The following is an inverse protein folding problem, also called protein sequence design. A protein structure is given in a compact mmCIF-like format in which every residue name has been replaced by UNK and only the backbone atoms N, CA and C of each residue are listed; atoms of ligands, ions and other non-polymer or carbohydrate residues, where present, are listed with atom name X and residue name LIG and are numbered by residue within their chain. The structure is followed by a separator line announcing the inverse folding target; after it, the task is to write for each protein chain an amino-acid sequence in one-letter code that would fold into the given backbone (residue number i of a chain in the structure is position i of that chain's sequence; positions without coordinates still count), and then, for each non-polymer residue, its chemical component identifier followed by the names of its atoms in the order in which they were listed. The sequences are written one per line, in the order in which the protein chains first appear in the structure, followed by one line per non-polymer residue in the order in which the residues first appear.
data_IF_881698933049
#
_entry.id   IF_881698933049
#
_cell.length_a   1.000
_cell.length_b   1.000
_cell.length_c   1.000
_cell.angle_alpha   90.00
_cell.angle_beta   90.00
_cell.angle_gamma   90.00
#
_symmetry.space_group_name_H-M   'P 1'
#
loop_
_entity.id
_entity.type
_entity.pdbx_description
1 polymer ?
#
# COMPACT_ATOMS: atom_id res chain seq x y z
N UNK A 1 -46.48 20.30 -12.48
CA UNK A 1 -45.99 21.56 -11.49
C UNK A 1 -44.92 20.17 -11.01
N UNK A 2 -44.02 19.66 -11.46
CA UNK A 2 -42.72 18.86 -11.22
C UNK A 2 -41.84 19.92 -10.32
N UNK A 3 -41.89 19.72 -9.19
CA UNK A 3 -40.54 20.41 -8.24
C UNK A 3 -38.95 19.80 -8.94
N UNK A 4 -38.52 20.82 -9.12
CA UNK A 4 -36.93 20.12 -9.16
C UNK A 4 -36.81 20.16 -7.56
N UNK A 5 -35.98 18.68 -7.49
CA UNK A 5 -35.19 18.26 -6.10
C UNK A 5 -34.32 18.91 -6.00
N UNK A 6 -33.35 19.61 -5.35
CA UNK A 6 -31.86 20.17 -5.35
C UNK A 6 -30.40 19.18 -5.57
N UNK A 7 -30.31 19.00 -6.59
CA UNK A 7 -28.68 18.22 -6.89
C UNK A 7 -27.88 18.69 -5.79
N UNK A 8 -27.70 17.65 -4.89
CA UNK A 8 -26.97 18.04 -3.67
C UNK A 8 -25.68 17.75 -4.30
N UNK A 9 -24.84 19.16 -3.55
CA UNK A 9 -23.29 19.20 -4.13
C UNK A 9 -22.38 18.23 -3.61
N UNK A 10 -22.85 16.77 -3.34
CA UNK A 10 -22.27 15.83 -2.56
C UNK A 10 -21.84 14.80 -4.14
N UNK A 11 -22.57 15.18 -5.26
CA UNK A 11 -22.45 14.44 -6.43
C UNK A 11 -21.01 15.04 -7.07
N UNK A 12 -20.81 16.25 -6.62
CA UNK A 12 -19.85 17.01 -7.50
C UNK A 12 -18.38 16.65 -6.51
N UNK A 13 -18.25 15.88 -5.51
CA UNK A 13 -16.87 15.73 -4.87
C UNK A 13 -16.21 13.97 -5.56
N UNK A 14 -17.60 13.32 -6.29
CA UNK A 14 -17.28 11.79 -6.94
C UNK A 14 -16.18 12.12 -7.90
N UNK A 15 -15.66 13.06 -8.57
CA UNK A 15 -15.26 13.25 -9.77
C UNK A 15 -14.16 14.26 -10.19
N UNK A 16 -13.16 14.55 -8.94
CA UNK A 16 -11.94 15.93 -9.15
C UNK A 16 -10.52 14.76 -9.05
N UNK A 17 -10.50 14.24 -8.24
CA UNK A 17 -9.01 13.14 -7.85
C UNK A 17 -8.52 12.25 -9.36
N UNK A 18 -7.48 12.64 -9.76
CA UNK A 18 -6.77 12.41 -11.37
C UNK A 18 -6.44 10.91 -11.10
N UNK A 19 -6.49 10.43 -9.69
CA UNK A 19 -5.77 9.27 -10.09
C UNK A 19 -3.84 9.05 -9.78
N UNK A 20 -3.60 8.14 -9.72
CA UNK A 20 -2.03 8.12 -9.64
C UNK A 20 -1.27 6.67 -10.31
N UNK A 21 -1.04 7.04 -11.71
CA UNK A 21 -0.17 6.07 -12.27
C UNK A 21 1.11 5.72 -12.17
N UNK A 22 1.89 4.39 -11.94
CA UNK A 22 2.81 4.18 -12.26
C UNK A 22 3.34 3.47 -12.70
N UNK A 23 4.76 3.04 -13.02
CA UNK A 23 5.05 1.62 -13.28
C UNK A 23 6.32 1.08 -13.22
N UNK A 24 6.48 -0.38 -12.37
CA UNK A 24 7.74 -0.91 -11.99
C UNK A 24 8.30 -1.40 -12.91
N UNK A 25 9.32 -0.71 -13.73
CA UNK A 25 10.06 -0.87 -15.21
C UNK A 25 11.58 -0.86 -14.79
N UNK A 26 12.11 -1.17 -14.01
CA UNK A 26 13.43 -1.31 -13.52
C UNK A 26 13.69 -2.03 -12.00
N UNK A 27 15.20 -2.69 -12.18
CA UNK A 27 15.51 -3.49 -11.50
C UNK A 27 16.09 -2.34 -10.22
N UNK A 28 16.06 -2.86 -8.75
CA UNK A 28 16.41 -2.09 -7.39
C UNK A 28 17.91 -1.25 -7.75
N UNK A 29 18.72 -1.78 -8.73
CA UNK A 29 19.59 -0.93 -9.16
C UNK A 29 19.45 -0.02 -10.41
N UNK A 30 18.14 0.15 -10.77
CA UNK A 30 18.07 0.63 -11.93
C UNK A 30 17.84 0.38 -13.57
N UNK A 31 18.18 -0.67 -13.41
CA UNK A 31 18.46 -1.51 -15.12
C UNK A 31 17.20 -1.68 -15.27
N UNK A 32 16.72 -0.97 -16.70
CA UNK A 32 15.60 -1.80 -17.30
C UNK A 32 15.20 -3.13 -16.81
N UNK A 33 13.58 -3.56 -16.70
CA UNK A 33 13.61 -5.17 -16.85
C UNK A 33 13.53 -5.89 -18.24
N UNK A 34 13.38 -6.91 -18.65
CA UNK A 34 13.58 -7.87 -19.70
C UNK A 34 11.81 -7.97 -20.05
N UNK A 35 10.99 -8.15 -19.44
CA UNK A 35 10.11 -8.77 -19.46
C UNK A 35 9.32 -7.13 -19.75
N UNK A 36 7.46 -7.87 -19.73
CA UNK A 36 6.60 -6.29 -19.40
C UNK A 36 6.55 -6.47 -17.86
N UNK A 37 6.20 -4.69 -17.65
CA UNK A 37 7.25 -4.52 -16.70
C UNK A 37 5.39 -4.16 -15.76
N UNK A 38 5.37 -4.48 -14.68
CA UNK A 38 3.70 -3.99 -13.70
C UNK A 38 3.32 -2.56 -13.86
N UNK A 39 2.18 -2.48 -14.17
CA UNK A 39 1.69 -1.22 -14.38
C UNK A 39 0.41 -1.56 -13.24
N UNK A 40 0.69 -0.03 -12.47
CA UNK A 40 -0.57 0.23 -11.07
C UNK A 40 -1.19 1.56 -11.21
N UNK A 41 -2.42 1.48 -11.02
CA UNK A 41 -3.39 2.52 -10.71
C UNK A 41 -3.69 2.87 -9.10
N UNK A 42 -4.06 3.82 -9.04
CA UNK A 42 -4.38 3.90 -7.55
C UNK A 42 -5.54 5.12 -7.93
N UNK A 43 -6.67 5.13 -7.41
CA UNK A 43 -7.81 5.90 -6.93
C UNK A 43 -8.37 6.05 -5.59
N UNK A 44 -9.40 7.18 -5.84
CA UNK A 44 -10.38 7.56 -4.81
C UNK A 44 -11.58 6.85 -4.94
N UNK A 45 -11.79 6.04 -3.59
CA UNK A 45 -13.08 5.19 -3.45
C UNK A 45 -13.98 6.00 -2.52
N UNK A 46 -15.10 6.15 -2.47
CA UNK A 46 -15.94 6.74 -1.93
C UNK A 46 -17.45 5.90 -1.54
N UNK A 47 -17.92 5.22 -1.03
CA UNK A 47 -19.04 4.89 -0.86
C UNK A 47 -20.12 5.27 0.30
N UNK A 48 -21.33 5.95 0.37
CA UNK A 48 -22.25 6.14 1.41
C UNK A 48 -23.27 5.27 0.96
N UNK A 49 -23.40 4.10 2.23
CA UNK A 49 -24.63 3.24 1.99
C UNK A 49 -25.46 3.67 3.04
N UNK A 50 -26.60 3.94 2.83
CA UNK A 50 -27.93 3.75 4.25
C UNK A 50 -27.58 3.23 5.15
N UNK A 51 -27.24 3.37 6.46
CA UNK A 51 -27.58 2.67 7.63
C UNK A 51 -25.96 1.61 8.08
N UNK A 52 -24.98 2.12 7.18
CA UNK A 52 -23.71 1.35 7.21
C UNK A 52 -22.92 2.65 7.45
N UNK A 53 -21.68 2.66 7.78
CA UNK A 53 -20.29 3.10 7.55
C UNK A 53 -19.86 3.71 6.54
N UNK A 54 -19.88 4.94 6.24
CA UNK A 54 -19.09 5.40 4.75
C UNK A 54 -17.96 4.91 4.58
N UNK A 55 -17.61 4.01 3.09
CA UNK A 55 -16.44 3.44 3.12
C UNK A 55 -15.69 4.30 2.38
N UNK A 56 -14.11 4.66 2.94
CA UNK A 56 -13.21 5.67 2.56
C UNK A 56 -12.43 4.63 2.16
N UNK A 57 -12.14 4.66 0.90
CA UNK A 57 -10.17 3.62 0.42
C UNK A 57 -9.66 4.29 -0.54
N UNK A 58 -8.54 4.19 -1.04
CA UNK A 58 -7.93 4.23 -1.92
C UNK A 58 -7.72 2.82 -2.69
N UNK A 59 -8.57 2.51 -3.86
CA UNK A 59 -8.41 1.52 -4.73
C UNK A 59 -6.82 1.65 -5.29
N UNK A 60 -6.72 0.54 -5.53
CA UNK A 60 -5.61 0.03 -6.26
C UNK A 60 -5.37 -1.37 -7.26
N UNK A 61 -5.37 -0.73 -8.43
CA UNK A 61 -5.27 -2.08 -9.38
C UNK A 61 -3.88 -1.92 -9.81
N UNK A 62 -3.47 -3.40 -9.92
CA UNK A 62 -2.19 -3.81 -10.41
C UNK A 62 -2.31 -4.89 -11.63
N UNK A 63 -1.73 -4.71 -12.67
CA UNK A 63 -1.62 -5.37 -14.03
C UNK A 63 0.07 -5.36 -14.15
N UNK A 64 -0.01 -6.92 -13.93
CA UNK A 64 1.89 -7.27 -14.80
C UNK A 64 1.50 -8.54 -15.18
N UNK A 65 2.86 -9.43 -15.27
CA UNK A 65 3.04 -10.62 -15.49
C UNK A 65 2.70 -11.13 -14.27
N UNK A 66 2.15 -13.14 -14.87
CA UNK A 66 2.59 -13.50 -13.50
C UNK A 66 3.84 -14.58 -14.18
N UNK A 67 4.50 -14.88 -13.04
CA UNK A 67 6.03 -15.68 -12.63
C UNK A 67 5.61 -17.03 -12.43
N UNK A 68 4.77 -16.95 -11.23
CA UNK A 68 4.46 -18.11 -10.39
C UNK A 68 6.03 -18.60 -9.86
N UNK A 69 7.00 -18.16 -9.20
CA UNK A 69 8.27 -18.33 -8.56
C UNK A 69 8.10 -17.34 -8.18
N UNK A 70 8.68 -17.69 -6.81
CA UNK A 70 8.24 -19.32 -6.23
C UNK A 70 6.79 -19.60 -6.15
N UNK A 71 6.79 -20.80 -6.08
CA UNK A 71 5.66 -21.59 -5.84
C UNK A 71 4.57 -20.67 -4.68
N UNK A 72 3.65 -20.97 -4.95
CA UNK A 72 2.67 -20.13 -3.81
C UNK A 72 3.01 -20.34 -2.35
N UNK A 73 2.38 -19.19 -1.31
CA UNK A 73 2.19 -19.73 -0.21
C UNK A 73 1.22 -20.84 0.35
N UNK A 74 1.39 -22.03 0.98
CA UNK A 74 1.06 -22.62 1.71
C UNK A 74 -0.33 -23.13 1.81
N UNK A 75 -0.58 -21.64 2.65
CA UNK A 75 -1.85 -21.38 3.30
C UNK A 75 -3.09 -21.01 2.30
N UNK A 76 -4.35 -20.96 2.38
CA UNK A 76 -5.12 -20.27 1.67
C UNK A 76 -5.12 -18.72 1.47
N UNK A 77 -5.23 -18.00 0.48
CA UNK A 77 -5.38 -16.93 0.27
C UNK A 77 -5.74 -15.84 1.96
N UNK A 78 -5.06 -15.09 1.86
CA UNK A 78 -5.25 -14.49 3.49
C UNK A 78 -3.90 -13.51 3.80
N UNK A 79 -4.21 -12.77 5.04
CA UNK A 79 -2.63 -12.65 5.82
C UNK A 79 -1.79 -13.55 5.69
N UNK A 80 -0.91 -13.24 5.02
CA UNK A 80 0.97 -13.92 4.84
C UNK A 80 1.73 -13.74 5.53
N UNK A 81 2.85 -13.82 6.57
CA UNK A 81 3.46 -13.01 6.79
C UNK A 81 4.93 -13.34 5.51
N UNK A 82 5.77 -12.58 6.03
CA UNK A 82 7.03 -12.75 5.14
C UNK A 82 6.60 -12.77 3.65
N UNK A 83 5.73 -12.35 2.76
CA UNK A 83 5.11 -12.44 1.62
C UNK A 83 6.04 -12.08 0.34
N UNK A 84 6.96 -11.13 1.18
CA UNK A 84 8.39 -10.72 0.20
C UNK A 84 9.84 -12.18 -0.04
N UNK A 85 8.98 -13.45 0.61
CA UNK A 85 9.31 -14.64 0.03
C UNK A 85 9.05 -14.97 -1.41
N UNK A 86 7.50 -14.73 -1.52
CA UNK A 86 6.99 -15.22 -2.78
C UNK A 86 6.94 -14.25 -4.10
N UNK A 87 6.12 -14.51 -4.69
CA UNK A 87 6.03 -13.48 -6.05
C UNK A 87 5.03 -12.36 -5.39
N UNK A 88 5.20 -11.36 -5.18
CA UNK A 88 4.22 -9.88 -5.19
C UNK A 88 4.91 -8.58 -4.99
N UNK A 89 3.65 -7.83 -5.21
CA UNK A 89 4.25 -6.28 -5.71
C UNK A 89 3.54 -5.55 -4.16
N UNK A 90 4.49 -5.06 -3.98
CA UNK A 90 4.59 -3.90 -2.92
C UNK A 90 4.32 -2.51 -2.66
N UNK A 91 3.92 -1.82 -2.16
CA UNK A 91 3.47 -0.14 -2.08
C UNK A 91 3.95 0.15 -0.76
N UNK A 92 4.24 1.63 -0.86
CA UNK A 92 4.76 2.34 0.45
C UNK A 92 4.58 3.59 0.04
N UNK A 93 4.05 3.93 1.44
CA UNK A 93 3.29 5.29 1.66
C UNK A 93 4.10 5.78 2.78
N UNK A 94 4.84 6.84 2.61
CA UNK A 94 5.78 7.69 3.82
C UNK A 94 5.79 8.91 3.96
N UNK A 95 5.97 9.55 5.41
CA UNK A 95 5.40 10.95 5.93
C UNK A 95 6.78 11.79 5.81
N UNK A 96 6.87 12.66 6.33
CA UNK A 96 8.07 13.83 6.49
C UNK A 96 8.48 12.99 8.07
N UNK A 97 8.39 12.32 8.89
CA UNK A 97 8.50 11.85 9.95
C UNK A 97 8.65 10.79 10.25
N UNK A 98 9.05 9.93 9.08
CA UNK A 98 9.33 8.60 8.52
C UNK A 98 8.70 7.90 9.09
N UNK A 99 7.26 7.65 9.25
CA UNK A 99 6.07 6.95 9.59
C UNK A 99 6.21 6.19 8.47
N UNK A 100 5.58 5.11 7.93
CA UNK A 100 5.15 4.72 6.47
C UNK A 100 4.47 3.45 6.54
N UNK A 101 3.69 3.29 5.74
CA UNK A 101 2.42 2.25 5.29
C UNK A 101 3.18 1.24 4.24
N UNK A 102 3.35 0.35 4.39
CA UNK A 102 3.91 -1.19 3.76
C UNK A 102 3.01 -2.02 3.33
N UNK A 103 2.22 -2.15 2.29
CA UNK A 103 1.23 -3.74 1.83
C UNK A 103 1.34 -4.21 0.60
N UNK A 104 1.86 -5.55 1.06
CA UNK A 104 2.27 -6.48 0.34
C UNK A 104 0.99 -7.22 -0.77
N UNK A 105 1.16 -7.83 -2.06
CA UNK A 105 0.23 -8.07 -2.56
C UNK A 105 0.61 -9.54 -3.74
N UNK A 106 -0.06 -10.57 -3.17
CA UNK A 106 0.64 -11.69 -4.27
C UNK A 106 -0.73 -12.15 -5.10
N UNK A 107 -0.26 -12.80 -6.37
CA UNK A 107 -1.01 -12.93 -7.33
C UNK A 107 -2.22 -14.32 -6.69
N UNK A 108 -1.80 -15.21 -5.51
CA UNK A 108 -2.84 -16.27 -4.93
C UNK A 108 -3.89 -15.50 -4.12
N UNK A 109 -3.78 -14.46 -3.82
CA UNK A 109 -4.61 -13.73 -2.61
C UNK A 109 -4.54 -13.69 -1.74
N UNK A 110 -3.58 -13.70 -1.20
CA UNK A 110 -2.21 -13.38 -0.04
C UNK A 110 -1.55 -12.04 -0.23
N UNK A 111 -1.40 -11.24 1.40
CA UNK A 111 -1.10 -9.89 1.18
C UNK A 111 -0.83 -9.79 2.80
N UNK A 112 -0.29 -8.62 3.18
CA UNK A 112 0.49 -8.41 3.84
C UNK A 112 0.47 -6.70 4.55
N UNK A 113 0.38 -6.69 5.56
CA UNK A 113 0.15 -5.01 5.71
C UNK A 113 0.62 -4.83 6.67
N UNK A 114 1.65 -3.43 6.85
CA UNK A 114 2.50 -3.46 8.08
C UNK A 114 2.60 -1.61 8.41
N UNK A 115 2.49 -1.30 9.35
CA UNK A 115 2.59 0.13 9.86
C UNK A 115 3.73 0.19 10.73
N UNK A 116 4.44 1.67 10.15
CA UNK A 116 5.97 1.38 10.91
C UNK A 116 5.98 2.95 11.64
N UNK A 117 6.33 2.80 12.63
CA UNK A 117 6.44 4.60 13.39
C UNK A 117 7.75 4.93 12.98
N UNK A 118 8.77 4.57 12.15
CA UNK A 118 10.33 4.64 12.04
C UNK A 118 10.86 3.74 11.24
N UNK A 119 11.59 3.74 11.15
CA UNK A 119 12.26 2.99 10.02
C UNK A 119 12.27 1.30 10.66
N UNK A 120 11.73 0.38 9.73
CA UNK A 120 12.23 -0.92 10.29
C UNK A 120 11.47 -1.17 12.18
N UNK A 121 10.80 -0.33 12.74
CA UNK A 121 10.35 -0.34 13.46
C UNK A 121 8.51 -0.34 13.49
N UNK A 122 7.86 -1.45 13.62
CA UNK A 122 6.39 -1.92 13.78
C UNK A 122 5.12 -1.08 14.38
N UNK A 123 4.54 -0.62 14.31
CA UNK A 123 3.74 -0.15 15.29
C UNK A 123 3.02 -0.44 15.87
N UNK A 124 2.35 -1.90 15.18
CA UNK A 124 1.52 -2.92 15.88
C UNK A 124 1.91 -4.04 15.53
N UNK A 125 2.60 -5.08 16.32
CA UNK A 125 3.69 -6.26 15.99
C UNK A 125 3.01 -7.33 15.94
N UNK A 126 1.41 -7.50 16.03
CA UNK A 126 0.27 -8.26 16.14
C UNK A 126 -1.00 -8.36 15.84
N UNK A 127 -1.35 -7.18 14.53
CA UNK A 127 -2.32 -6.73 13.76
C UNK A 127 -2.30 -7.34 12.33
N UNK A 128 -3.17 -8.41 12.08
CA UNK A 128 -3.34 -8.79 11.29
C UNK A 128 -4.53 -8.06 10.42
N UNK A 129 -3.85 -7.33 9.61
CA UNK A 129 -4.56 -6.14 9.06
C UNK A 129 -5.31 -6.39 7.52
N UNK A 130 -6.31 -6.24 7.52
CA UNK A 130 -6.97 -6.84 6.71
C UNK A 130 -7.57 -6.19 5.25
N UNK A 131 -7.64 -6.59 3.54
CA UNK A 131 -7.17 -6.66 3.04
C UNK A 131 -8.73 -7.03 1.66
N UNK A 132 -9.59 -6.33 1.37
CA UNK A 132 -10.70 -7.12 -0.31
C UNK A 132 -9.53 -6.90 -1.50
N UNK A 133 -9.09 -8.03 -1.16
CA UNK A 133 -8.41 -8.32 -2.55
C UNK A 133 -8.86 -9.35 -3.42
N UNK A 134 -8.90 -9.25 -4.14
CA UNK A 134 -9.76 -9.89 -6.01
C UNK A 134 -8.58 -9.86 -6.94
N UNK A 135 -8.74 -11.16 -7.06
CA UNK A 135 -7.47 -11.48 -8.37
C UNK A 135 -7.81 -12.19 -9.21
N UNK A 136 -7.65 -11.65 -10.52
CA UNK A 136 -7.84 -12.30 -12.11
C UNK A 136 -6.58 -12.20 -13.00
N UNK A 137 -6.52 -14.11 -13.84
CA UNK A 137 -5.69 -14.24 -14.46
C UNK A 137 -6.32 -14.18 -16.09
N UNK A 138 -5.58 -13.57 -16.98
CA UNK A 138 -5.61 -13.66 -18.48
C UNK A 138 -4.83 -14.39 -18.76
N UNK A 139 -4.60 -15.53 -19.73
CA UNK A 139 -3.40 -15.88 -19.65
C UNK A 139 -1.83 -16.00 -18.66
N UNK A 140 -1.33 -14.91 -19.35
CA UNK A 140 0.30 -14.93 -18.60
C UNK A 140 -0.06 -13.40 -17.88
N UNK A 141 -1.21 -12.81 -17.67
CA UNK A 141 -1.34 -11.49 -17.34
C UNK A 141 -2.32 -11.49 -15.81
N UNK A 142 -1.45 -11.28 -14.41
CA UNK A 142 -2.01 -11.23 -12.80
C UNK A 142 -2.61 -9.50 -12.83
N UNK A 143 -3.82 -9.61 -12.75
CA UNK A 143 -4.68 -8.66 -12.51
C UNK A 143 -5.07 -8.75 -11.04
N UNK A 144 -4.65 -7.72 -10.11
CA UNK A 144 -5.50 -7.02 -8.62
C UNK A 144 -5.83 -6.22 -8.53
N UNK A 145 -6.74 -5.79 -7.92
CA UNK A 145 -7.99 -4.85 -7.08
C UNK A 145 -7.78 -5.29 -6.09
N UNK A 146 -7.65 -4.16 -5.04
CA UNK A 146 -7.83 -3.83 -3.63
C UNK A 146 -8.02 -3.03 -2.83
N UNK A 147 -8.44 -2.95 -1.99
CA UNK A 147 -8.74 -1.56 -1.28
C UNK A 147 -8.31 -1.02 0.19
N UNK A 148 -7.16 -0.14 0.31
CA UNK A 148 -6.19 0.24 0.90
C UNK A 148 -7.55 1.27 1.59
N UNK A 149 -7.70 1.12 2.93
CA UNK A 149 -8.50 1.91 4.21
C UNK A 149 -7.69 2.80 4.13
N UNK A 150 -8.78 4.33 4.63
CA UNK A 150 -7.82 5.56 4.50
C UNK A 150 -6.87 5.32 5.99
N UNK A 151 -7.45 4.91 7.29
CA UNK A 151 -7.01 4.64 8.51
C UNK A 151 -5.47 3.99 8.65
N UNK A 152 -5.22 3.33 7.47
CA UNK A 152 -3.95 2.62 7.32
C UNK A 152 -2.39 3.39 6.84
N UNK A 153 -3.07 4.69 6.07
CA UNK A 153 -2.10 5.74 5.64
C UNK A 153 -1.79 6.67 6.89
N UNK A 154 -0.28 6.77 7.37
CA UNK A 154 0.14 7.82 8.25
C UNK A 154 -0.62 9.31 7.68
N UNK A 155 -0.54 10.48 8.90
CA UNK A 155 -0.63 11.32 8.09
C UNK A 155 0.28 11.97 7.29
N UNK A 156 0.22 12.75 6.44
CA UNK A 156 0.83 13.39 5.78
C UNK A 156 1.86 12.80 4.95
N UNK A 157 1.03 11.96 4.06
CA UNK A 157 1.98 11.05 3.43
C UNK A 157 2.98 12.16 2.20
N UNK A 158 4.04 12.28 2.02
CA UNK A 158 4.55 13.12 1.25
C UNK A 158 5.67 12.36 0.13
N UNK A 159 5.59 10.99 0.38
CA UNK A 159 7.08 10.11 -0.45
C UNK A 159 6.34 9.07 -0.51
N UNK A 160 6.76 8.55 -1.55
CA UNK A 160 6.23 7.23 -2.13
C UNK A 160 7.19 5.99 -2.32
N UNK A 161 7.02 4.70 -3.07
CA UNK A 161 7.60 3.67 -3.87
C UNK A 161 6.95 2.35 -4.33
N UNK A 162 7.66 1.84 -4.97
CA UNK A 162 6.92 0.43 -5.38
C UNK A 162 7.26 -0.82 -5.60
N UNK A 163 7.74 -1.63 -5.72
CA UNK A 163 8.79 -3.05 -5.93
C UNK A 163 7.60 -3.96 -6.48
N UNK A 164 8.03 -5.13 -7.16
CA UNK A 164 7.59 -6.16 -7.65
C UNK A 164 9.27 -7.41 -7.38
N UNK A 165 8.53 -8.45 -6.92
CA UNK A 165 9.50 -9.62 -6.50
C UNK A 165 9.19 -10.85 -6.77
N UNK A 166 10.07 -11.20 -7.70
CA UNK A 166 9.73 -12.67 -8.29
C UNK A 166 10.67 -13.61 -8.85
N UNK A 167 10.93 -14.93 -8.84
CA UNK A 167 12.06 -15.74 -8.96
C UNK A 167 12.52 -15.79 -7.86
N UNK A 168 13.28 -17.26 -8.29
CA UNK A 168 13.84 -18.11 -6.66
C UNK A 168 15.13 -18.05 -7.12
N UNK A 169 15.96 -17.86 -5.99
CA UNK A 169 17.20 -18.03 -5.09
C UNK A 169 18.17 -17.33 -6.48
N UNK A 170 18.91 -17.80 -6.97
CA UNK A 170 20.21 -16.68 -8.14
C UNK A 170 19.32 -16.20 -8.77
N UNK A 171 17.83 -16.47 -9.60
CA UNK A 171 16.84 -15.91 -10.22
C UNK A 171 15.79 -15.08 -9.05
N UNK A 172 16.29 -14.79 -8.11
CA UNK A 172 15.34 -13.36 -7.38
C UNK A 172 15.48 -12.23 -8.36
N UNK A 173 14.73 -11.70 -8.74
CA UNK A 173 14.18 -10.34 -9.18
C UNK A 173 13.79 -9.77 -8.07
N UNK A 174 14.43 -8.09 -7.77
CA UNK A 174 13.83 -7.29 -7.15
C UNK A 174 13.80 -6.02 -7.74
N UNK A 175 12.68 -5.70 -8.14
CA UNK A 175 12.33 -4.10 -9.04
C UNK A 175 11.20 -3.26 -8.10
N UNK A 176 11.12 -1.81 -8.86
CA UNK A 176 11.39 -0.83 -8.22
C UNK A 176 10.87 0.10 -9.28
N UNK A 177 10.00 0.73 -8.41
CA UNK A 177 9.28 2.27 -9.20
C UNK A 177 10.81 3.57 -8.94
N UNK A 178 11.37 3.25 -8.10
CA UNK A 178 12.25 4.27 -7.56
C UNK A 178 13.50 3.47 -7.44
N UNK A 179 14.94 3.09 -7.82
CA UNK A 179 15.69 2.71 -7.70
C UNK A 179 16.55 3.16 -6.43
N UNK A 180 16.77 1.98 -5.24
CA UNK A 180 17.22 1.63 -4.02
C UNK A 180 18.75 2.18 -3.94
N UNK A 181 19.61 1.61 -5.17
CA UNK A 181 20.31 1.30 -5.26
C UNK A 181 22.00 3.07 -4.85
N UNK A 182 22.91 2.96 -4.35
CA UNK A 182 23.43 4.40 -4.35
C UNK A 182 24.87 3.81 -4.77
N UNK A 183 25.40 2.91 -5.33
CA UNK A 183 26.46 3.04 -5.77
C UNK A 183 27.78 2.03 -4.95
N UNK A 184 27.44 1.79 -4.19
CA UNK A 184 28.20 1.09 -3.01
C UNK A 184 28.70 -0.47 -3.62
N UNK A 185 30.09 -0.76 -2.92
CA UNK A 185 30.32 -2.22 -3.09
C UNK A 185 29.08 -2.66 -2.35
N UNK A 186 28.98 -4.21 -2.83
CA UNK A 186 28.46 -4.84 -1.78
C UNK A 186 27.17 -4.44 -1.28
N UNK A 187 25.71 -3.75 -2.19
CA UNK A 187 25.15 -3.03 -1.88
C UNK A 187 23.85 -4.26 -2.15
N UNK A 188 22.84 -4.25 -1.09
CA UNK A 188 21.73 -5.48 -1.03
C UNK A 188 20.19 -4.36 -1.24
N UNK A 189 19.26 -5.27 -2.18
CA UNK A 189 17.75 -4.55 -1.77
C UNK A 189 17.52 -4.75 -0.56
N UNK A 190 17.03 -3.14 0.24
CA UNK A 190 16.26 -2.94 1.11
C UNK A 190 15.61 -1.70 0.98
N UNK A 191 14.47 -2.14 0.79
CA UNK A 191 12.97 -1.93 0.84
C UNK A 191 12.46 -0.68 1.15
N UNK A 192 13.25 -0.57 3.05
CA UNK A 192 13.04 0.40 4.08
C UNK A 192 13.80 1.44 3.77
N UNK A 193 14.70 1.87 2.84
CA UNK A 193 15.55 2.97 2.43
C UNK A 193 14.88 4.24 2.34
N UNK A 194 14.45 4.98 2.70
CA UNK A 194 13.05 5.95 2.45
C UNK A 194 13.97 7.17 2.39
N UNK A 195 15.13 7.15 1.98
CA UNK A 195 15.75 8.11 1.45
C UNK A 195 15.62 8.24 -0.50
N UNK A 196 15.27 7.20 -1.02
CA UNK A 196 15.16 6.87 -2.12
C UNK A 196 13.58 6.99 -2.43
N UNK A 197 12.34 7.24 -1.29
CA UNK A 197 11.50 7.51 -2.23
C UNK A 197 11.31 8.76 -2.36
N UNK A 198 10.10 8.63 -3.43
CA UNK A 198 10.31 10.17 -4.12
C UNK A 198 9.07 10.87 -3.83
N UNK A 199 8.57 12.05 -3.91
CA UNK A 199 7.38 12.85 -3.77
C UNK A 199 6.12 12.37 -4.51
N UNK A 200 5.11 12.00 -3.52
CA UNK A 200 3.83 12.21 -4.41
C UNK A 200 2.66 13.33 -4.07
N UNK A 201 1.89 13.26 -5.05
CA UNK A 201 1.14 14.41 -5.11
C UNK A 201 -0.20 13.48 -4.48
N UNK A 202 0.14 13.14 -3.48
CA UNK A 202 -1.07 11.95 -2.54
C UNK A 202 -2.63 12.55 -2.62
N UNK A 203 -2.96 14.02 -2.89
CA UNK A 203 -4.08 14.89 -3.22
C UNK A 203 -4.87 14.51 -4.57
N UNK A 204 -3.99 13.86 -5.30
CA UNK A 204 -4.58 13.23 -6.14
C UNK A 204 -5.33 11.66 -6.64
N UNK A 205 -5.36 11.12 -4.89
CA UNK A 205 -5.49 9.93 -4.23
C UNK A 205 -6.21 9.42 -3.16
N UNK A 206 -6.38 10.81 -2.03
CA UNK A 206 -6.79 11.48 -1.21
C UNK A 206 -7.48 12.69 -0.75
N UNK A 207 -8.69 12.92 -0.84
CA UNK A 207 -8.67 14.42 -0.47
C UNK A 207 -7.82 15.29 0.65
N UNK A 208 -7.68 16.08 0.60
CA UNK A 208 -6.90 17.10 1.54
C UNK A 208 -7.45 17.14 2.95
N UNK A 209 -8.69 17.31 2.95
CA UNK A 209 -9.16 17.30 4.20
C UNK A 209 -8.92 15.86 5.42
N UNK A 210 -8.56 14.59 4.48
CA UNK A 210 -8.25 13.17 5.03
C UNK A 210 -6.87 13.09 5.02
N UNK A 211 -6.02 13.31 4.44
CA UNK A 211 -4.57 13.40 4.41
C UNK A 211 -3.70 14.63 5.72
N UNK A 212 -4.24 15.37 6.23
CA UNK A 212 -3.75 16.15 7.16
C UNK A 212 -3.43 16.06 8.56
N UNK A 213 -4.24 14.66 9.15
CA UNK A 213 -4.52 14.23 10.34
C UNK A 213 -4.48 12.29 10.01
N UNK A 214 -4.28 11.31 11.27
CA UNK A 214 -4.47 10.32 11.02
C UNK A 214 -6.25 9.84 11.01
N UNK A 215 -6.58 9.50 10.20
CA UNK A 215 -7.36 9.10 10.22
C UNK A 215 -8.47 8.31 11.02
N UNK A 216 -9.58 8.70 11.88
CA UNK A 216 -10.14 7.81 12.77
C UNK A 216 -11.50 6.98 12.39
N UNK A 217 -10.97 5.68 11.98
CA UNK A 217 -12.39 5.13 11.13
C UNK A 217 -13.08 3.74 12.03
N UNK A 218 -14.11 3.84 11.55
CA UNK A 218 -15.20 3.36 12.85
C UNK A 218 -14.98 1.87 12.91
N UNK A 219 -14.02 1.25 12.07
CA UNK A 219 -13.71 -0.15 12.29
C UNK A 219 -12.19 -0.68 12.66
N UNK A 220 -11.54 0.30 12.50
CA UNK A 220 -9.88 0.10 12.74
C UNK A 220 -9.43 1.24 13.77
N UNK A 221 -10.18 2.21 14.31
CA UNK A 221 -10.13 3.42 14.80
C UNK A 221 -9.09 4.00 14.44
N UNK A 222 -7.96 5.01 15.37
CA UNK A 222 -7.16 5.46 14.69
C UNK A 222 -5.67 4.47 14.96
N UNK A 223 -5.26 4.24 14.08
CA UNK A 223 -4.16 3.30 14.26
C UNK A 223 -2.85 3.92 14.26
N UNK A 224 -2.56 5.19 13.97
CA UNK A 224 -1.32 5.88 14.16
C UNK A 224 -1.50 6.74 15.40
N UNK A 225 -2.59 6.73 16.40
CA UNK A 225 -2.87 7.50 17.74
C UNK A 225 -1.71 7.23 18.12
N UNK A 226 -0.67 8.05 19.20
CA UNK A 226 0.28 7.56 20.27
C UNK A 226 -0.70 6.83 20.90
N UNK A 227 -0.16 5.79 21.38
CA UNK A 227 -0.26 4.82 22.19
C UNK A 227 0.22 5.61 23.63
N UNK A 228 -0.83 6.74 24.99
CA UNK A 228 -0.46 6.76 25.73
C UNK A 228 -0.03 5.27 26.97
N UNK A 229 1.34 4.59 26.93
CA UNK A 229 1.29 3.78 28.13
C UNK A 229 1.48 4.71 29.05
N UNK A 230 0.22 4.13 30.14
CA UNK A 230 1.20 4.88 31.21
C UNK A 230 2.03 4.04 32.25
N UNK A 231 2.75 5.01 32.60
CA UNK A 231 4.11 4.34 33.60
C UNK A 231 3.50 3.13 34.46
N UNK A 232 3.66 1.97 34.34
CA UNK A 232 3.05 1.35 35.31
C UNK A 232 3.93 1.67 36.14
N UNK A 233 3.22 1.47 37.92
CA UNK A 233 3.61 2.85 38.80
C UNK A 233 4.96 1.55 39.56
N UNK A 234 6.24 1.55 39.54
CA UNK A 234 6.81 0.96 40.17
C UNK A 234 6.30 1.29 41.66
N UNK A 235 6.42 0.02 42.20
CA UNK A 235 5.81 -0.38 43.27
C UNK A 235 7.16 -0.73 44.41
N UNK A 236 7.79 0.41 45.52
CA UNK A 236 8.72 -0.05 45.44
C UNK A 236 8.72 -1.06 46.80
N UNK A 237 9.48 -1.98 46.51
CA UNK A 237 9.54 -3.56 47.51
C UNK A 237 10.41 -2.81 48.57
#
# INVERSE_FOLDING_TARGET
MALPIPLSAARQLEHTLSGFDFVIDKNWRGEPVDHEPFHVHLEWFFQRLKGRPHKRVVKAFVEGPLFDDPAEPDDLGGVCHNLYDYECVELFFANGKNQYLEIEIGPHGHWLVLLFKERRVPLHLNDDLELEVQNVFEGNTWRSVFEIPLAYFPPKVSRFNGYALHGSGKNRHYEAVHPIFDGRPNDAPDFHRLEFFRPIKIEKIIPESFNDHSFNDLYYGDLWAETTVQPVPIVPI
#
